data_IF_164983745028
#
_entry.id   IF_164983745028
#
_cell.length_a   1.000
_cell.length_b   1.000
_cell.length_c   1.000
_cell.angle_alpha   90.00
_cell.angle_beta   90.00
_cell.angle_gamma   90.00
#
_symmetry.space_group_name_H-M   'P 1'
#
loop_
_entity.id
_entity.type
_entity.pdbx_description
1 polymer ?
#
# COMPACT_ATOMS: atom_id res chain seq x y z
N UNK A 1 -29.31 0.98 -4.76
CA UNK A 1 -27.89 0.88 -5.36
C UNK A 1 -27.77 -0.46 -4.57
N UNK A 2 -26.50 -1.40 -5.31
CA UNK A 2 -26.10 -2.13 -4.65
C UNK A 2 -24.84 -2.01 -3.93
N UNK A 3 -25.00 -1.80 -2.52
CA UNK A 3 -23.87 -1.90 -1.65
C UNK A 3 -23.11 -3.22 -2.11
N UNK A 4 -21.96 -3.65 -2.92
CA UNK A 4 -20.62 -4.40 -2.54
C UNK A 4 -20.18 -4.25 -1.52
N UNK A 5 -20.74 -4.39 -0.51
CA UNK A 5 -19.57 -3.90 0.43
C UNK A 5 -17.99 -4.75 0.52
N UNK A 6 -17.50 -3.90 0.04
CA UNK A 6 -15.70 -3.93 0.03
C UNK A 6 -14.80 -4.27 0.82
N UNK A 7 -15.23 -6.10 1.04
CA UNK A 7 -14.65 -6.61 2.13
C UNK A 7 -12.99 -6.29 2.33
N UNK A 8 -12.86 -6.22 1.20
CA UNK A 8 -11.23 -5.41 0.89
C UNK A 8 -10.72 -3.99 1.43
N UNK A 9 -12.12 -3.37 1.53
CA UNK A 9 -11.67 -2.18 2.29
C UNK A 9 -12.11 -1.81 3.88
N UNK A 10 -12.90 -2.88 4.65
CA UNK A 10 -13.13 -3.64 5.67
C UNK A 10 -12.04 -4.01 6.33
N UNK A 11 -11.62 -5.23 5.30
CA UNK A 11 -10.04 -5.93 5.62
C UNK A 11 -8.50 -4.94 5.91
N UNK A 12 -8.82 -4.13 5.06
CA UNK A 12 -8.15 -2.84 5.30
C UNK A 12 -8.05 -1.86 6.00
N UNK A 13 -9.02 -1.78 7.00
CA UNK A 13 -9.68 -0.72 8.00
C UNK A 13 -9.53 -1.52 9.08
N UNK A 14 -9.20 -2.33 9.42
CA UNK A 14 -8.97 -3.64 10.18
C UNK A 14 -7.49 -3.70 10.58
N UNK A 15 -7.06 -4.18 9.35
CA UNK A 15 -5.35 -4.05 9.28
C UNK A 15 -4.68 -2.92 10.04
N UNK A 16 -5.45 -2.27 9.21
CA UNK A 16 -4.97 -0.31 9.91
C UNK A 16 -4.10 0.52 8.34
N UNK A 17 -4.67 -0.46 7.38
CA UNK A 17 -4.13 0.01 6.06
C UNK A 17 -5.25 1.33 5.77
N UNK A 18 -4.70 2.43 5.08
CA UNK A 18 -5.73 3.59 4.93
C UNK A 18 -6.37 3.60 3.79
N UNK A 19 -6.38 2.02 2.96
CA UNK A 19 -6.97 1.92 1.68
C UNK A 19 -6.92 0.51 1.09
N UNK A 20 -7.58 -0.21 0.73
CA UNK A 20 -7.43 -1.67 -0.18
C UNK A 20 -6.35 -1.25 -1.01
N UNK A 21 -5.81 -0.68 -1.68
CA UNK A 21 -4.56 -0.56 -2.46
C UNK A 21 -3.71 -0.69 -1.72
N UNK A 22 -3.40 -0.52 -0.88
CA UNK A 22 -2.19 -1.66 0.13
C UNK A 22 -2.00 -3.06 0.00
N UNK A 23 -2.94 -3.79 -0.73
CA UNK A 23 -2.37 -4.98 -0.83
C UNK A 23 -2.28 -5.02 -2.05
N UNK A 24 -2.39 -4.29 -3.14
CA UNK A 24 -2.29 -4.42 -4.54
C UNK A 24 -0.48 -4.32 -4.67
N UNK A 25 -0.20 -3.15 -3.71
CA UNK A 25 1.18 -2.52 -3.78
C UNK A 25 2.07 -3.74 -3.09
N UNK A 26 1.66 -4.25 -1.25
CA UNK A 26 2.08 -5.55 -1.36
C UNK A 26 2.41 -6.95 -2.37
N UNK A 27 1.40 -7.17 -2.91
CA UNK A 27 1.51 -8.16 -3.70
C UNK A 27 2.76 -8.23 -5.07
N UNK A 28 2.21 -6.88 -5.62
CA UNK A 28 3.12 -6.49 -6.93
C UNK A 28 4.45 -6.70 -5.93
N UNK A 29 4.58 -5.89 -4.82
CA UNK A 29 6.44 -5.89 -4.31
C UNK A 29 6.91 -7.34 -3.82
N UNK A 30 5.76 -8.11 -3.69
CA UNK A 30 6.28 -9.74 -2.99
C UNK A 30 6.47 -10.18 -4.01
N UNK A 31 6.34 -10.02 -5.72
CA UNK A 31 6.97 -10.26 -6.62
C UNK A 31 8.18 -9.65 -7.21
N UNK A 32 8.05 -8.86 -7.32
CA UNK A 32 8.78 -7.39 -8.17
C UNK A 32 10.56 -7.00 -6.66
N UNK A 33 9.76 -7.05 -5.61
CA UNK A 33 10.97 -6.79 -4.82
C UNK A 33 11.59 -4.95 -5.08
N UNK A 34 10.31 -4.29 -5.58
CA UNK A 34 10.35 -2.93 -6.42
C UNK A 34 10.56 -1.94 -5.40
N UNK A 35 10.36 -1.51 -3.68
CA UNK A 35 10.71 -0.75 -3.03
C UNK A 35 12.02 -1.23 -2.43
N UNK A 36 12.27 -2.16 -2.41
CA UNK A 36 13.29 -2.92 -2.19
C UNK A 36 14.93 -2.10 -2.46
N UNK A 37 14.66 -2.48 -3.98
CA UNK A 37 15.51 -1.96 -4.83
C UNK A 37 15.93 -0.91 -5.44
N UNK A 38 14.68 0.27 -5.36
CA UNK A 38 14.38 1.36 -5.18
C UNK A 38 15.26 2.16 -4.59
N UNK A 39 15.71 3.47 -5.13
CA UNK A 39 16.85 4.53 -3.93
C UNK A 39 15.72 5.18 -4.05
N UNK A 40 14.88 5.98 -4.81
CA UNK A 40 13.86 6.81 -4.38
C UNK A 40 12.50 6.57 -5.07
N UNK A 41 11.54 6.77 -4.63
CA UNK A 41 9.98 6.36 -4.98
C UNK A 41 9.22 7.60 -4.94
N UNK A 42 7.98 7.85 -5.58
CA UNK A 42 7.48 8.80 -6.21
C UNK A 42 6.18 8.57 -6.29
N UNK A 43 4.65 8.56 -5.67
CA UNK A 43 3.70 8.57 -5.81
C UNK A 43 3.20 9.53 -6.41
N UNK A 44 2.48 9.91 -6.92
CA UNK A 44 1.57 10.58 -7.86
C UNK A 44 0.47 10.50 -7.44
N UNK A 45 -1.07 11.57 -7.16
CA UNK A 45 -1.96 11.48 -6.29
C UNK A 45 -2.13 10.19 -5.35
N UNK A 46 -1.55 10.42 -3.90
CA UNK A 46 -1.28 9.32 -2.91
C UNK A 46 -2.67 9.34 -2.28
N UNK A 47 -3.28 10.76 -1.90
CA UNK A 47 -5.01 10.48 -1.37
C UNK A 47 -5.57 9.03 -1.77
N UNK A 48 -5.72 8.33 -0.37
CA UNK A 48 -5.43 8.72 1.16
C UNK A 48 -4.25 7.99 1.84
N UNK A 49 -3.21 7.42 0.43
CA UNK A 49 -1.80 7.19 1.14
C UNK A 49 -1.62 6.06 1.63
N UNK A 50 -2.51 4.85 0.95
CA UNK A 50 -2.44 3.48 1.08
C UNK A 50 -0.84 2.77 0.39
N UNK A 51 -0.51 3.33 -0.26
CA UNK A 51 1.06 3.09 -0.89
C UNK A 51 1.83 3.25 -0.27
N UNK A 52 2.05 5.43 -0.25
CA UNK A 52 2.82 5.36 0.25
C UNK A 52 3.46 4.93 1.73
N UNK A 53 1.90 4.25 2.87
CA UNK A 53 1.79 3.94 4.25
C UNK A 53 2.51 2.33 3.69
N UNK A 54 2.43 1.90 2.72
CA UNK A 54 2.95 0.63 2.48
C UNK A 54 5.04 0.62 2.80
N UNK A 55 4.72 1.68 1.53
CA UNK A 55 6.30 2.32 1.19
C UNK A 55 7.07 2.36 2.31
N UNK A 56 6.40 3.30 3.69
CA UNK A 56 7.39 3.25 5.00
C UNK A 56 7.12 2.44 5.41
N UNK A 57 6.79 1.71 5.47
CA UNK A 57 7.07 0.62 6.46
C UNK A 57 7.80 -0.53 5.75
N UNK A 58 7.80 -0.67 4.55
CA UNK A 58 8.73 -1.39 3.82
C UNK A 58 10.40 -0.63 3.90
N UNK A 59 10.22 0.58 3.59
CA UNK A 59 11.54 0.99 3.11
C UNK A 59 12.12 1.48 4.51
N UNK A 60 12.69 0.32 5.18
CA UNK A 60 13.43 0.83 6.96
C UNK A 60 14.74 1.41 6.44
N UNK A 61 14.84 2.63 7.68
CA UNK A 61 15.79 4.00 6.92
C UNK A 61 17.11 3.12 7.13
N UNK A 62 17.68 2.82 6.05
CA UNK A 62 19.01 2.49 5.75
C UNK A 62 19.85 4.25 6.38
N UNK A 63 20.14 4.48 7.42
CA UNK A 63 21.28 5.56 7.94
C UNK A 63 22.72 5.02 8.10
#
# INVERSE_FOLDING_TARGET
MREIQDTWAKRAKSEGYRSRAAYKLIDINKKFKLIEQSKLIIELGSAPGGWSQVIGKKKQRRF
#
